data_IF_551015347482
#
_entry.id   IF_551015347482
#
_cell.length_a   1.000
_cell.length_b   1.000
_cell.length_c   1.000
_cell.angle_alpha   90.00
_cell.angle_beta   90.00
_cell.angle_gamma   90.00
#
_symmetry.space_group_name_H-M   'P 1'
#
loop_
_entity.id
_entity.type
_entity.pdbx_description
1 polymer ?
#
# COMPACT_ATOMS: atom_id res chain seq x y z
N UNK A 1 6.91 -13.21 -3.61
CA UNK A 1 8.07 -12.74 -2.52
C UNK A 1 8.66 -12.19 -3.24
N UNK A 2 9.10 -12.13 -4.53
CA UNK A 2 9.90 -10.88 -4.88
C UNK A 2 10.60 -9.83 -4.39
N UNK A 3 10.03 -9.15 -3.81
CA UNK A 3 10.04 -7.52 -3.62
C UNK A 3 10.04 -7.70 -1.72
N UNK A 4 10.02 -8.43 -1.06
CA UNK A 4 10.07 -9.33 0.02
C UNK A 4 10.90 -8.34 0.40
N UNK A 5 11.10 -6.69 1.73
CA UNK A 5 12.20 -6.64 2.16
C UNK A 5 12.47 -5.73 1.57
N UNK A 6 12.30 -5.39 0.18
CA UNK A 6 13.15 -4.36 -0.53
C UNK A 6 12.65 -3.16 -0.40
N UNK A 7 12.76 -1.66 -0.41
CA UNK A 7 12.28 -0.52 -0.38
C UNK A 7 11.61 -0.09 -1.63
N UNK A 8 10.81 0.56 -2.10
CA UNK A 8 10.07 1.15 -2.66
C UNK A 8 10.33 2.95 -2.14
N UNK A 9 10.24 3.80 -3.53
CA UNK A 9 9.77 5.16 -3.22
C UNK A 9 8.13 5.33 -3.81
N UNK A 10 7.62 5.72 -2.54
CA UNK A 10 6.05 6.30 -3.20
C UNK A 10 5.74 7.44 -3.20
N UNK A 11 5.23 8.36 -4.24
CA UNK A 11 5.57 9.90 -4.72
C UNK A 11 4.06 10.20 -4.29
N UNK A 12 3.77 10.80 -3.72
CA UNK A 12 2.05 11.23 -3.80
C UNK A 12 2.55 12.95 -3.38
N UNK A 13 1.09 13.99 -3.83
CA UNK A 13 1.27 15.27 -3.90
C UNK A 13 2.40 16.40 -3.74
N UNK A 14 3.60 15.99 -4.37
CA UNK A 14 4.91 16.34 -4.66
C UNK A 14 6.22 16.06 -3.08
N UNK A 15 5.25 15.40 -2.49
CA UNK A 15 6.26 14.35 -1.47
C UNK A 15 6.69 13.01 -1.68
N UNK A 16 7.79 12.52 -1.25
CA UNK A 16 8.40 11.14 -1.17
C UNK A 16 8.48 10.81 0.06
N UNK A 17 8.30 9.43 0.28
CA UNK A 17 9.27 8.67 1.12
C UNK A 17 9.15 7.08 0.67
N UNK A 18 10.60 6.63 1.59
CA UNK A 18 10.86 5.05 1.29
C UNK A 18 9.97 4.29 2.26
N UNK A 19 9.51 3.01 1.61
CA UNK A 19 8.92 2.67 2.63
C UNK A 19 9.14 0.95 2.23
N UNK A 20 8.87 -0.41 3.28
CA UNK A 20 9.71 -1.16 2.84
C UNK A 20 8.36 -2.54 2.49
N UNK A 21 8.65 -2.92 1.98
CA UNK A 21 7.52 -3.88 1.42
C UNK A 21 7.65 -4.85 2.21
N UNK A 22 7.06 -5.40 2.90
CA UNK A 22 6.41 -6.97 4.52
C UNK A 22 5.55 -7.94 3.99
N UNK A 23 3.97 -7.29 3.47
CA UNK A 23 3.29 -8.33 2.97
C UNK A 23 2.68 -7.89 1.84
N UNK A 24 1.38 -9.03 1.40
CA UNK A 24 1.14 -8.96 0.66
C UNK A 24 -0.49 -8.65 0.73
N UNK A 25 -1.02 -7.58 0.02
CA UNK A 25 -2.57 -7.83 -0.62
C UNK A 25 -2.73 -8.50 -1.30
N UNK A 26 -3.57 -9.42 -1.02
CA UNK A 26 -4.52 -10.71 -1.81
C UNK A 26 -5.17 -10.18 -2.64
N UNK A 27 -5.23 -10.49 -4.08
CA UNK A 27 -5.73 -9.94 -4.80
C UNK A 27 -6.54 -11.13 -5.24
N UNK A 28 -6.61 -12.35 -5.05
CA UNK A 28 -6.84 -13.85 -5.57
C UNK A 28 -7.83 -14.16 -4.50
N UNK A 29 -8.05 -14.51 -3.54
CA UNK A 29 -9.36 -14.48 -2.84
C UNK A 29 -9.20 -13.94 -1.38
N UNK A 30 -11.14 -14.26 -0.83
CA UNK A 30 -11.14 -13.51 0.33
C UNK A 30 -12.87 -13.37 0.05
N UNK A 31 -13.70 -12.92 0.74
CA UNK A 31 -15.11 -13.24 0.81
C UNK A 31 -15.64 -14.39 1.49
N UNK A 32 -14.48 -14.95 2.62
CA UNK A 32 -14.55 -15.98 3.10
C UNK A 32 -14.15 -15.43 4.47
N UNK A 33 -14.07 -16.95 5.87
CA UNK A 33 -14.25 -16.24 6.89
C UNK A 33 -13.07 -16.14 7.43
N UNK A 34 -11.68 -16.71 6.68
CA UNK A 34 -10.25 -16.41 6.89
C UNK A 34 -9.99 -14.64 6.21
N UNK A 35 -10.54 -14.13 5.62
CA UNK A 35 -10.82 -12.77 5.27
C UNK A 35 -11.52 -11.60 5.73
N UNK A 36 -12.39 -12.19 6.99
CA UNK A 36 -13.70 -11.33 7.62
C UNK A 36 -14.46 -11.11 6.32
N UNK A 37 -14.84 -11.52 5.46
CA UNK A 37 -15.48 -11.58 4.62
C UNK A 37 -15.36 -10.41 3.91
N UNK A 38 -14.27 -10.01 3.46
CA UNK A 38 -13.89 -8.57 2.96
C UNK A 38 -13.50 -8.87 1.72
N UNK A 39 -13.46 -8.25 0.53
CA UNK A 39 -13.42 -8.53 -0.91
C UNK A 39 -11.57 -8.93 -0.92
N UNK A 40 -11.62 -9.33 -1.97
CA UNK A 40 -10.14 -9.78 -2.86
C UNK A 40 -9.65 -7.90 -2.93
N UNK A 41 -8.33 -8.00 -2.77
CA UNK A 41 -7.19 -6.82 -2.86
C UNK A 41 -7.73 -6.23 -4.54
N UNK A 42 -7.55 -5.15 -5.04
CA UNK A 42 -7.09 -4.95 -6.13
C UNK A 42 -6.02 -4.83 -6.32
N UNK A 43 -5.94 -5.02 -8.06
CA UNK A 43 -4.68 -5.80 -8.46
C UNK A 43 -3.20 -4.35 -8.75
N UNK A 44 -3.69 -2.76 -7.70
CA UNK A 44 -3.15 -2.14 -8.28
C UNK A 44 -2.96 -0.87 -7.20
N UNK A 45 -2.96 -2.00 -5.59
CA UNK A 45 -3.29 -1.32 -4.30
C UNK A 45 -1.65 -1.16 -3.81
N UNK A 46 -1.02 -0.15 -3.38
CA UNK A 46 -0.01 -0.19 -2.23
C UNK A 46 -0.83 0.41 -0.75
N UNK A 47 -0.77 -1.09 0.00
CA UNK A 47 -1.35 -0.57 0.91
C UNK A 47 -0.49 -0.32 2.21
N UNK A 48 -0.76 1.09 3.18
CA UNK A 48 0.63 1.58 3.62
C UNK A 48 0.14 1.79 4.86
N UNK A 49 1.11 1.61 6.05
CA UNK A 49 0.41 2.30 7.63
C UNK A 49 0.58 3.67 7.44
N UNK A 50 -0.05 3.56 8.64
CA UNK A 50 -0.16 5.42 8.82
C UNK A 50 1.11 6.17 8.86
N UNK A 51 2.47 5.95 9.33
CA UNK A 51 3.71 6.81 9.34
C UNK A 51 4.10 7.27 7.58
N UNK A 52 3.55 6.19 6.64
CA UNK A 52 4.08 6.28 5.22
C UNK A 52 2.79 7.88 4.87
N UNK A 53 1.70 7.72 5.32
CA UNK A 53 0.82 8.95 4.80
C UNK A 53 1.39 10.17 5.74
N UNK A 54 2.02 10.17 7.23
CA UNK A 54 1.86 11.60 7.61
C UNK A 54 3.59 11.52 7.09
N UNK A 55 4.05 10.73 6.67
CA UNK A 55 5.92 11.20 5.85
C UNK A 55 5.54 12.10 4.65
N UNK A 56 4.17 11.54 4.11
CA UNK A 56 3.77 11.53 2.49
C UNK A 56 2.62 13.29 3.03
N UNK A 57 2.52 13.56 3.96
CA UNK A 57 1.22 14.59 4.34
C UNK A 57 0.31 14.35 3.97
N UNK A 58 0.18 13.87 3.88
CA UNK A 58 -1.39 12.93 3.36
C UNK A 58 -3.01 12.89 4.63
N UNK A 59 -4.06 13.60 4.44
CA UNK A 59 -4.98 12.56 5.38
C UNK A 59 -5.29 11.43 5.13
N UNK A 60 -5.24 10.84 6.47
CA UNK A 60 -5.72 9.47 6.22
C UNK A 60 -6.96 9.21 6.43
N UNK A 61 -8.11 10.19 6.62
CA UNK A 61 -9.50 10.66 6.41
C UNK A 61 -9.69 10.26 5.18
N UNK A 62 -8.93 10.67 3.86
CA UNK A 62 -9.37 10.20 2.41
C UNK A 62 -9.74 8.97 2.03
N UNK A 63 -9.13 7.45 2.51
CA UNK A 63 -8.87 6.75 2.38
C UNK A 63 -8.43 6.29 1.17
N UNK A 64 -8.20 6.84 -0.06
CA UNK A 64 -7.31 6.48 -0.85
C UNK A 64 -6.89 7.56 -1.85
N UNK A 65 -5.70 7.38 -2.45
CA UNK A 65 -5.35 8.68 -3.10
C UNK A 65 -4.15 8.04 -4.16
N UNK A 66 -4.42 8.66 -5.20
CA UNK A 66 -3.12 8.49 -6.71
C UNK A 66 -2.24 8.23 -6.46
N UNK A 67 -0.84 7.38 -6.47
CA UNK A 67 0.36 7.71 -6.27
C UNK A 67 1.30 7.24 -7.36
N UNK A 68 2.49 7.29 -7.50
CA UNK A 68 3.39 6.41 -8.30
C UNK A 68 4.21 6.16 -7.80
N UNK A 69 5.00 4.60 -7.70
CA UNK A 69 6.06 3.94 -6.73
C UNK A 69 7.29 3.45 -8.29
N UNK A 70 8.63 3.43 -7.51
CA UNK A 70 9.42 2.79 -7.93
C UNK A 70 10.48 1.92 -7.06
N UNK A 71 10.88 0.86 -7.59
CA UNK A 71 11.96 0.14 -7.02
C UNK A 71 13.15 1.03 -7.12
N UNK A 72 14.01 0.71 -6.55
CA UNK A 72 15.37 1.57 -6.98
C UNK A 72 15.93 0.57 -8.04
#
# INVERSE_FOLDING_TARGET
>A
MARCGHRVKITANGNSVYAKVVDECDSVEGCDEDHNFEPPCDNNIVDASPAVWDALGLDQNVGMVDITWSEE
#
